data_IF_233854099615
#
_entry.id   IF_233854099615
#
_cell.length_a   1.000
_cell.length_b   1.000
_cell.length_c   1.000
_cell.angle_alpha   90.00
_cell.angle_beta   90.00
_cell.angle_gamma   90.00
#
_symmetry.space_group_name_H-M   'P 1'
#
loop_
_entity.id
_entity.type
_entity.pdbx_description
1 polymer ?
#
# COMPACT_ATOMS: atom_id res chain seq x y z
N UNK A 1 -54.68 -16.35 51.46
CA UNK A 1 -54.61 -16.85 50.28
C UNK A 1 -52.95 -16.12 49.48
N UNK A 2 -51.77 -16.87 49.93
CA UNK A 2 -50.90 -15.76 49.91
C UNK A 2 -50.11 -16.30 48.06
N UNK A 3 -50.08 -15.12 47.20
CA UNK A 3 -49.57 -15.22 46.27
C UNK A 3 -48.12 -15.13 46.16
N UNK A 4 -47.26 -16.01 45.74
CA UNK A 4 -45.87 -16.14 46.02
C UNK A 4 -45.33 -16.21 44.24
N UNK A 5 -45.19 -14.53 44.07
CA UNK A 5 -44.57 -14.58 42.50
C UNK A 5 -43.16 -14.95 42.61
N UNK A 6 -42.75 -16.14 42.49
CA UNK A 6 -40.98 -16.55 41.58
C UNK A 6 -40.59 -15.69 40.93
N UNK A 7 -39.71 -14.63 41.44
CA UNK A 7 -39.30 -13.74 39.93
C UNK A 7 -38.15 -15.29 39.34
N UNK A 8 -38.37 -15.20 38.00
CA UNK A 8 -37.42 -16.19 37.31
C UNK A 8 -35.99 -15.06 37.31
N UNK A 9 -35.26 -15.59 38.06
CA UNK A 9 -33.38 -15.03 37.91
C UNK A 9 -33.06 -15.98 36.23
N UNK A 10 -33.04 -14.55 35.06
CA UNK A 10 -32.24 -15.27 33.70
C UNK A 10 -31.05 -15.58 33.63
N UNK A 11 -31.09 -16.25 33.86
CA UNK A 11 -29.54 -17.45 33.48
C UNK A 11 -29.21 -16.41 32.12
N UNK A 12 -28.47 -15.51 32.77
CA UNK A 12 -27.16 -14.76 31.84
C UNK A 12 -26.44 -15.61 31.14
N UNK A 13 -26.30 -15.49 29.81
CA UNK A 13 -24.85 -16.16 29.44
C UNK A 13 -23.81 -15.33 29.43
N UNK A 14 -22.55 -16.00 29.83
CA UNK A 14 -21.40 -15.22 29.93
C UNK A 14 -20.75 -14.74 29.00
N UNK A 15 -20.87 -13.17 28.56
CA UNK A 15 -20.51 -12.60 27.15
C UNK A 15 -18.99 -13.43 26.40
N UNK A 16 -19.62 -13.47 25.41
CA UNK A 16 -18.42 -14.39 24.99
C UNK A 16 -16.95 -13.40 24.44
N UNK A 17 -15.78 -14.06 25.26
CA UNK A 17 -14.78 -12.72 25.18
C UNK A 17 -14.69 -12.77 23.98
N UNK A 18 -14.20 -11.22 23.87
CA UNK A 18 -13.86 -10.20 22.53
C UNK A 18 -12.36 -10.78 21.89
N UNK A 19 -12.55 -11.61 20.57
CA UNK A 19 -10.98 -11.92 19.88
C UNK A 19 -10.81 -10.78 19.75
N UNK A 20 -9.55 -10.22 20.20
CA UNK A 20 -8.50 -9.24 19.49
C UNK A 20 -7.94 -9.46 18.04
N UNK A 21 -7.50 -9.12 17.13
CA UNK A 21 -6.46 -9.70 16.13
C UNK A 21 -5.20 -9.35 16.84
N UNK A 22 -4.13 -10.23 16.43
CA UNK A 22 -2.85 -10.42 16.43
C UNK A 22 -2.09 -8.86 15.55
N UNK A 23 -1.42 -8.39 16.30
CA UNK A 23 -0.61 -7.14 15.61
C UNK A 23 0.32 -7.65 15.26
N UNK A 24 0.76 -8.44 15.36
CA UNK A 24 1.81 -9.25 14.64
C UNK A 24 1.72 -10.74 14.04
N UNK A 25 2.37 -11.25 12.98
CA UNK A 25 2.11 -12.22 12.25
C UNK A 25 2.55 -13.86 12.73
N UNK A 26 1.51 -14.86 12.79
CA UNK A 26 2.24 -15.94 13.28
C UNK A 26 3.23 -16.67 12.34
N UNK A 27 3.35 -15.99 11.35
CA UNK A 27 4.91 -16.49 9.90
C UNK A 27 5.01 -15.01 9.58
N UNK A 28 6.35 -14.83 10.06
CA UNK A 28 7.22 -13.93 9.17
C UNK A 28 8.55 -14.50 8.98
N UNK A 29 9.27 -13.84 7.74
CA UNK A 29 10.79 -13.51 7.83
C UNK A 29 11.69 -12.74 9.13
N UNK A 30 12.67 -13.22 9.83
CA UNK A 30 13.06 -12.43 11.07
C UNK A 30 14.15 -11.36 10.26
N UNK A 31 14.13 -9.74 11.48
CA UNK A 31 15.36 -8.90 10.79
C UNK A 31 16.82 -9.73 10.40
N UNK A 32 17.73 -9.08 9.68
CA UNK A 32 18.76 -9.43 9.65
C UNK A 32 19.09 -8.75 11.02
N UNK A 33 18.95 -7.31 11.42
CA UNK A 33 19.86 -6.75 12.31
C UNK A 33 18.44 -5.92 13.13
N UNK A 34 18.68 -5.09 13.82
CA UNK A 34 17.71 -4.72 14.45
C UNK A 34 16.91 -3.05 13.27
N UNK A 35 15.89 -3.38 13.58
CA UNK A 35 14.92 -2.16 12.82
C UNK A 35 14.92 -1.05 13.21
N UNK A 36 15.84 0.02 13.09
CA UNK A 36 15.78 1.25 13.35
C UNK A 36 15.08 2.28 11.93
N UNK A 37 15.01 3.69 11.94
CA UNK A 37 14.68 4.26 11.03
C UNK A 37 16.28 4.44 9.69
N UNK A 38 17.48 4.13 10.40
CA UNK A 38 18.38 3.32 9.32
C UNK A 38 18.52 2.16 8.54
N UNK A 39 17.64 1.59 9.21
CA UNK A 39 17.71 0.03 9.15
C UNK A 39 16.27 -0.46 7.82
N UNK A 40 15.46 0.39 8.37
CA UNK A 40 14.09 0.36 7.60
C UNK A 40 13.55 1.54 7.15
N UNK A 41 12.97 1.67 5.95
CA UNK A 41 12.14 2.36 4.97
C UNK A 41 10.96 2.54 5.54
N UNK A 42 10.58 1.24 6.33
CA UNK A 42 9.06 1.32 6.94
C UNK A 42 8.58 2.74 8.09
N UNK A 43 9.89 3.24 8.72
CA UNK A 43 9.63 4.28 9.51
C UNK A 43 9.33 5.72 8.79
N UNK A 44 10.06 5.78 8.12
CA UNK A 44 9.49 6.97 7.10
C UNK A 44 8.54 7.08 6.28
N UNK A 45 8.01 5.85 5.46
CA UNK A 45 6.81 5.41 5.28
C UNK A 45 5.44 5.71 6.27
N UNK A 46 6.06 5.19 7.52
CA UNK A 46 4.63 5.26 8.40
C UNK A 46 4.71 6.90 8.73
N UNK A 47 5.95 7.49 8.79
CA UNK A 47 5.70 9.63 8.95
C UNK A 47 5.16 9.67 8.04
N UNK A 48 5.53 9.76 6.99
CA UNK A 48 4.78 10.06 5.51
C UNK A 48 3.15 9.65 5.80
N UNK A 49 2.60 8.65 6.07
CA UNK A 49 1.00 8.51 6.10
C UNK A 49 0.35 9.40 7.65
N UNK A 50 1.38 9.53 8.61
CA UNK A 50 0.89 10.58 10.09
C UNK A 50 0.60 11.63 9.45
N UNK A 51 2.38 12.14 8.83
CA UNK A 51 2.31 13.92 8.71
C UNK A 51 2.09 14.16 7.37
N UNK A 52 1.72 13.52 6.32
CA UNK A 52 1.21 14.12 5.21
C UNK A 52 -0.06 13.80 4.75
N UNK A 53 -0.22 12.09 4.95
CA UNK A 53 -1.64 12.04 4.18
C UNK A 53 -2.56 12.33 5.75
N UNK A 54 -2.02 12.37 6.61
CA UNK A 54 -2.88 12.43 7.54
C UNK A 54 -3.85 11.02 8.04
N UNK A 55 -3.19 10.06 7.74
CA UNK A 55 -3.82 8.37 8.25
C UNK A 55 -2.80 8.09 9.10
N UNK A 56 -3.70 7.66 10.08
CA UNK A 56 -3.31 6.79 11.28
C UNK A 56 -3.52 5.31 10.56
N UNK A 57 -2.32 4.91 10.60
CA UNK A 57 -2.00 3.20 10.28
C UNK A 57 -2.52 2.03 11.44
N UNK A 58 -2.96 1.21 10.47
CA UNK A 58 -3.22 -0.16 12.42
C UNK A 58 -1.72 -0.49 12.74
N UNK A 59 -1.67 -0.70 13.62
CA UNK A 59 -0.14 -0.93 14.46
C UNK A 59 0.12 -2.23 14.04
N UNK A 60 -0.79 -3.46 13.38
CA UNK A 60 -0.48 -4.26 11.93
C UNK A 60 0.52 -3.83 11.00
N UNK A 61 -0.16 -2.78 10.37
CA UNK A 61 0.29 -1.97 9.08
C UNK A 61 2.06 -1.43 9.51
N UNK A 62 2.15 -0.76 10.62
CA UNK A 62 2.95 -0.10 10.96
C UNK A 62 3.99 -1.56 11.49
N UNK A 63 3.69 -2.33 11.86
CA UNK A 63 4.80 -3.41 11.55
C UNK A 63 5.24 -4.02 10.93
N UNK A 64 4.41 -4.24 9.77
CA UNK A 64 4.50 -4.86 8.56
C UNK A 64 5.40 -3.69 7.80
N UNK A 65 5.28 -3.09 7.72
CA UNK A 65 6.20 -1.61 6.86
C UNK A 65 7.65 -1.34 7.57
N UNK A 66 7.73 -1.47 9.34
CA UNK A 66 9.00 -1.32 9.24
C UNK A 66 9.92 -2.93 9.00
N UNK A 67 8.98 -3.76 8.50
CA UNK A 67 9.77 -5.65 8.47
C UNK A 67 9.63 -5.55 7.19
N UNK A 68 9.00 -5.30 6.59
CA UNK A 68 8.78 -5.27 4.39
C UNK A 68 10.07 -4.53 4.22
N UNK A 69 10.17 -3.78 4.74
CA UNK A 69 11.04 -2.46 3.72
C UNK A 69 12.25 -2.26 4.74
N UNK A 70 13.36 -3.45 5.06
CA UNK A 70 14.06 -3.47 5.92
C UNK A 70 15.16 -3.35 4.90
N UNK A 71 16.37 -2.53 4.91
CA UNK A 71 17.41 -2.37 3.82
C UNK A 71 18.58 -3.30 4.40
N UNK A 72 19.30 -4.10 3.29
CA UNK A 72 20.55 -4.01 3.42
C UNK A 72 21.66 -2.77 4.03
N UNK A 73 22.80 -3.93 3.87
CA UNK A 73 24.03 -3.36 4.15
C UNK A 73 24.59 -2.10 3.04
N UNK A 74 24.11 -2.40 1.82
CA UNK A 74 23.94 -1.38 0.82
C UNK A 74 22.93 -0.54 0.52
N UNK A 75 21.86 -0.26 1.41
CA UNK A 75 21.32 0.20 1.40
C UNK A 75 20.13 -0.17 0.31
N UNK A 76 20.13 -1.30 -0.58
CA UNK A 76 19.35 -1.95 -1.31
C UNK A 76 18.18 -2.43 -0.32
N UNK A 77 16.47 -2.44 -0.73
CA UNK A 77 15.91 -3.08 -0.21
C UNK A 77 16.37 -4.51 -0.41
N UNK A 78 15.85 -5.30 1.14
CA UNK A 78 16.22 -6.72 1.34
C UNK A 78 14.97 -7.84 0.43
N UNK A 79 13.95 -7.53 0.56
CA UNK A 79 12.63 -8.17 0.01
C UNK A 79 12.95 -7.96 -1.24
N UNK A 80 12.79 -8.67 -2.49
CA UNK A 80 11.75 -8.58 -3.43
C UNK A 80 10.55 -8.79 -3.93
N UNK A 81 10.32 -9.47 -3.17
CA UNK A 81 8.65 -10.28 -2.86
C UNK A 81 8.13 -10.26 -1.52
N UNK A 82 7.08 -9.42 -1.01
CA UNK A 82 6.50 -9.28 -0.03
C UNK A 82 5.43 -10.22 -0.14
N UNK A 83 5.00 -11.18 0.75
CA UNK A 83 3.30 -11.40 0.38
C UNK A 83 2.81 -11.42 1.83
N UNK A 84 1.45 -10.64 2.17
CA UNK A 84 0.60 -10.28 2.86
C UNK A 84 -0.22 -11.32 3.05
N UNK A 85 -0.86 -12.06 3.74
CA UNK A 85 -2.22 -12.82 4.12
C UNK A 85 -2.86 -12.04 5.57
N UNK A 86 -3.89 -11.16 5.43
CA UNK A 86 -4.59 -11.01 6.40
C UNK A 86 -5.95 -10.81 5.83
N UNK A 87 -6.82 -10.84 6.85
CA UNK A 87 -8.04 -10.81 6.80
C UNK A 87 -9.11 -9.70 5.41
N UNK A 88 -9.94 -9.80 5.05
CA UNK A 88 -10.30 -8.86 4.58
C UNK A 88 -11.23 -7.83 5.38
N UNK A 89 -11.46 -6.29 5.07
CA UNK A 89 -11.91 -4.93 5.78
C UNK A 89 -10.58 -4.84 6.92
N UNK A 90 -9.52 -5.13 6.51
CA UNK A 90 -8.66 -4.91 7.35
C UNK A 90 -7.44 -3.76 6.93
N UNK A 91 -7.57 -2.72 6.18
CA UNK A 91 -6.70 -1.63 5.53
C UNK A 91 -6.13 -1.86 4.55
N UNK A 92 -5.67 -3.12 3.85
CA UNK A 92 -4.75 -3.76 2.93
C UNK A 92 -4.95 -2.27 1.74
N UNK A 93 -6.16 -1.79 1.37
CA UNK A 93 -6.21 -0.60 0.24
C UNK A 93 -5.50 0.26 0.85
N UNK A 94 -6.21 0.90 1.90
CA UNK A 94 -5.01 2.11 2.66
C UNK A 94 -3.38 1.85 2.35
N UNK A 95 -2.87 0.78 2.70
CA UNK A 95 -1.44 0.53 2.96
C UNK A 95 -0.83 0.29 1.45
N UNK A 96 -1.95 -0.12 0.38
CA UNK A 96 -1.30 -0.09 -1.05
C UNK A 96 -1.11 1.43 -1.49
N UNK A 97 -2.00 2.19 -1.13
CA UNK A 97 -2.55 4.06 -1.22
C UNK A 97 -1.04 4.43 -0.60
N UNK A 98 -0.97 4.40 0.60
CA UNK A 98 0.38 4.67 1.07
C UNK A 98 1.68 4.25 0.66
N UNK A 99 1.57 3.19 0.16
CA UNK A 99 2.70 2.56 -0.24
C UNK A 99 3.05 3.43 -1.51
N UNK A 100 2.27 3.11 -2.50
CA UNK A 100 2.43 3.93 -4.15
C UNK A 100 2.45 5.39 -4.02
N UNK A 101 2.23 5.86 -2.83
CA UNK A 101 2.58 7.62 -2.91
C UNK A 101 3.71 7.67 -2.26
N UNK A 102 3.96 7.13 -1.16
CA UNK A 102 5.22 7.38 -0.74
C UNK A 102 6.65 6.93 -1.57
N UNK A 103 6.72 5.94 -2.48
CA UNK A 103 7.58 5.37 -3.37
C UNK A 103 7.77 6.77 -4.78
N UNK A 104 6.73 7.07 -5.12
CA UNK A 104 6.20 7.64 -6.10
C UNK A 104 7.19 9.18 -5.81
N UNK A 105 6.61 9.63 -4.61
CA UNK A 105 6.55 11.08 -4.15
C UNK A 105 8.12 11.31 -3.29
N UNK A 106 8.36 10.12 -2.75
CA UNK A 106 9.23 10.48 -1.64
C UNK A 106 10.50 9.66 -2.09
N UNK A 107 10.35 8.16 -2.23
CA UNK A 107 11.53 7.46 -3.22
C UNK A 107 12.14 7.63 -4.23
N UNK A 108 11.35 8.03 -4.89
CA UNK A 108 11.80 8.16 -6.31
C UNK A 108 11.72 7.56 -7.54
N UNK A 109 10.78 6.55 -7.63
CA UNK A 109 10.37 5.59 -8.33
C UNK A 109 9.64 6.10 -9.29
N UNK A 110 9.75 4.97 -10.76
CA UNK A 110 9.65 5.90 -11.73
C UNK A 110 8.33 5.32 -12.73
N UNK A 111 7.98 4.07 -12.02
CA UNK A 111 6.58 3.42 -11.85
C UNK A 111 6.30 2.74 -10.94
N UNK A 112 5.17 2.54 -10.47
CA UNK A 112 4.18 1.94 -9.71
C UNK A 112 3.17 1.48 -10.18
N UNK A 113 3.30 -0.16 -10.06
CA UNK A 113 2.17 -0.83 -10.73
C UNK A 113 1.23 -1.36 -9.60
N UNK A 114 -0.25 -0.76 -9.64
CA UNK A 114 -1.71 -1.42 -9.15
C UNK A 114 -1.98 -2.40 -9.86
N UNK A 115 -2.24 -3.73 -9.45
CA UNK A 115 -3.17 -4.45 -10.30
C UNK A 115 -3.94 -6.04 -9.15
N UNK A 116 -5.03 -6.38 -9.96
CA UNK A 116 -5.60 -6.90 -9.18
C UNK A 116 -6.15 -8.07 -10.09
N UNK A 117 -6.62 -9.26 -10.28
CA UNK A 117 -7.22 -10.14 -11.12
C UNK A 117 -8.32 -9.21 -11.74
N UNK A 118 -9.39 -9.00 -10.97
CA UNK A 118 -10.18 -7.44 -11.68
C UNK A 118 -9.50 -6.59 -12.07
N UNK A 119 -9.81 -5.61 -12.66
CA UNK A 119 -9.33 -4.38 -13.27
C UNK A 119 -10.03 -3.43 -11.92
N UNK A 120 -11.23 -3.41 -12.49
CA UNK A 120 -11.98 -2.38 -10.88
C UNK A 120 -11.70 -2.67 -10.01
N UNK A 121 -11.37 -3.50 -8.82
CA UNK A 121 -10.81 -3.42 -8.12
C UNK A 121 -9.92 -2.98 -7.69
N UNK A 122 -8.74 -3.26 -8.75
CA UNK A 122 -7.18 -2.07 -8.84
C UNK A 122 -7.61 -1.22 -9.13
N UNK A 123 -8.69 -0.48 -9.36
CA UNK A 123 -9.08 1.12 -10.16
C UNK A 123 -9.72 1.59 -8.62
N UNK A 124 -10.17 0.98 -8.43
CA UNK A 124 -10.69 1.64 -6.71
C UNK A 124 -9.57 1.58 -5.44
N UNK A 125 -8.51 1.11 -5.24
CA UNK A 125 -7.35 1.36 -4.89
C UNK A 125 -6.53 2.51 -5.04
N UNK A 126 -6.27 2.41 -6.84
CA UNK A 126 -5.91 3.54 -7.25
C UNK A 126 -6.37 4.93 -7.21
N UNK A 127 -8.22 4.70 -7.21
CA UNK A 127 -8.49 6.11 -7.00
C UNK A 127 -8.53 6.79 -5.85
N UNK A 128 -8.62 6.10 -4.94
CA UNK A 128 -8.21 6.32 -3.26
C UNK A 128 -6.97 7.43 -3.26
N UNK A 129 -5.44 6.64 -3.73
CA UNK A 129 -4.79 7.03 -3.85
C UNK A 129 -4.74 8.75 -4.42
N UNK A 130 -5.65 8.66 -5.88
CA UNK A 130 -5.95 10.06 -6.46
C UNK A 130 -6.57 11.26 -5.35
N UNK A 131 -7.46 10.40 -4.75
CA UNK A 131 -8.60 11.26 -3.91
C UNK A 131 -7.92 11.69 -2.63
N UNK A 132 -6.74 11.38 -2.33
CA UNK A 132 -6.13 11.71 -1.31
C UNK A 132 -5.13 12.70 -1.76
N UNK A 133 -4.62 12.69 -3.38
CA UNK A 133 -3.23 13.93 -3.07
C UNK A 133 -4.72 15.10 -4.11
N UNK A 134 -5.99 15.18 -4.76
CA UNK A 134 -6.85 15.94 -5.30
C UNK A 134 -7.65 16.85 -4.20
N UNK A 135 -7.64 16.23 -2.71
CA UNK A 135 -8.55 16.54 -1.83
C UNK A 135 -8.30 17.89 -1.04
N UNK A 136 -9.54 18.76 -1.26
CA UNK A 136 -9.51 19.77 -1.26
C UNK A 136 -10.28 20.00 0.16
N UNK A 137 -10.15 21.09 0.68
CA UNK A 137 -11.50 21.83 1.95
C UNK A 137 -12.28 22.61 1.75
N UNK A 138 -12.86 23.13 2.47
CA UNK A 138 -14.58 24.09 2.83
C UNK A 138 -13.52 25.05 1.51
N UNK A 139 -13.08 25.35 1.27
CA UNK A 139 -12.38 26.93 0.50
C UNK A 139 -12.18 26.48 -0.77
N UNK A 140 -12.08 25.29 -1.17
CA UNK A 140 -11.45 24.77 -2.54
C UNK A 140 -10.27 24.66 -2.66
N UNK A 141 -9.36 24.78 -1.61
CA UNK A 141 -7.78 25.19 -1.20
C UNK A 141 -7.43 23.64 -1.18
N UNK A 142 -5.94 23.13 -2.12
CA UNK A 142 -5.66 21.52 -1.64
C UNK A 142 -4.86 21.21 -0.24
N UNK A 143 -5.33 20.34 0.34
CA UNK A 143 -5.40 20.22 1.88
C UNK A 143 -3.92 19.49 2.35
N UNK A 144 -3.45 19.01 0.99
CA UNK A 144 -1.99 18.65 0.71
C UNK A 144 -1.30 19.14 -0.50
N UNK A 145 -0.75 20.46 -0.40
CA UNK A 145 -0.51 21.48 -1.76
C UNK A 145 1.26 20.76 -2.15
N UNK A 146 1.94 20.27 -1.11
CA UNK A 146 2.90 19.67 -1.87
C UNK A 146 2.28 18.70 -2.28
N UNK A 147 2.00 17.81 -2.71
CA UNK A 147 1.29 16.72 -3.27
C UNK A 147 0.86 16.99 -4.21
N UNK A 148 0.23 18.01 -4.61
CA UNK A 148 -0.54 18.73 -5.28
C UNK A 148 0.12 19.85 -6.62
N UNK A 149 1.10 20.34 -5.75
CA UNK A 149 2.11 21.12 -6.24
C UNK A 149 2.85 20.19 -7.83
N UNK A 150 2.83 19.13 -7.13
CA UNK A 150 3.62 17.85 -7.80
C UNK A 150 3.57 16.74 -8.88
N UNK A 151 1.70 17.68 -8.97
CA UNK A 151 1.18 16.62 -9.63
C UNK A 151 1.66 17.07 -11.12
N UNK A 152 1.14 16.40 -11.84
CA UNK A 152 1.36 16.68 -13.64
C UNK A 152 -0.09 16.36 -14.37
N UNK A 153 -0.28 15.24 -14.17
CA UNK A 153 -1.77 14.61 -14.22
C UNK A 153 -2.52 13.64 -13.98
N UNK A 154 -3.63 13.70 -14.05
CA UNK A 154 -4.08 12.24 -14.00
C UNK A 154 -4.89 12.41 -15.05
N UNK A 155 -5.04 10.93 -15.68
CA UNK A 155 -5.27 9.99 -16.74
C UNK A 155 -6.72 9.24 -16.31
N UNK A 156 -7.81 9.26 -16.51
CA UNK A 156 -8.99 8.75 -16.10
C UNK A 156 -9.76 7.68 -16.96
N UNK A 157 -9.02 7.68 -18.05
CA UNK A 157 -9.17 6.72 -19.74
C UNK A 157 -9.62 5.52 -18.99
N UNK A 158 -10.29 4.38 -19.36
CA UNK A 158 -10.54 3.01 -19.19
C UNK A 158 -9.47 2.22 -19.44
N UNK A 159 -8.78 1.35 -18.70
CA UNK A 159 -7.56 1.05 -19.44
C UNK A 159 -6.32 1.76 -19.05
N UNK A 160 -6.09 2.76 -19.06
CA UNK A 160 -5.26 3.78 -19.13
C UNK A 160 -4.87 4.58 -18.19
N UNK A 161 -5.52 4.53 -17.05
CA UNK A 161 -5.73 4.93 -15.38
C UNK A 161 -4.04 5.45 -15.00
N UNK A 162 -3.76 6.58 -15.00
CA UNK A 162 -2.85 6.71 -13.93
C UNK A 162 -2.76 8.10 -13.36
N UNK A 163 -1.88 8.32 -12.15
CA UNK A 163 -1.27 9.36 -11.66
C UNK A 163 0.22 9.80 -12.22
N UNK A 164 0.47 10.92 -12.66
CA UNK A 164 1.32 11.27 -13.01
C UNK A 164 2.22 12.64 -12.38
N UNK A 165 3.23 12.25 -11.74
CA UNK A 165 4.27 13.45 -11.15
C UNK A 165 5.19 13.71 -11.84
N UNK A 166 5.49 15.42 -11.20
CA UNK A 166 6.87 15.88 -11.52
C UNK A 166 7.34 15.80 -10.10
N UNK A 167 8.62 14.46 -10.08
CA UNK A 167 8.93 14.35 -8.71
C UNK A 167 10.10 15.66 -8.23
N UNK A 168 9.99 16.02 -6.84
CA UNK A 168 10.70 16.87 -6.27
C UNK A 168 11.87 16.81 -7.45
N UNK A 169 12.92 18.79 -6.90
CA UNK A 169 13.77 18.64 -8.05
C UNK A 169 15.47 18.37 -6.50
N UNK A 170 15.93 17.47 -7.14
CA UNK A 170 17.03 17.12 -5.93
C UNK A 170 18.05 17.98 -6.85
N UNK A 171 19.21 19.18 -5.88
CA UNK A 171 19.67 19.85 -6.76
C UNK A 171 21.04 18.94 -7.25
N UNK A 172 21.69 19.12 -8.23
CA UNK A 172 22.38 18.17 -8.95
C UNK A 172 22.57 17.17 -9.29
N UNK A 173 21.28 16.92 -9.40
CA UNK A 173 20.54 15.76 -9.57
C UNK A 173 20.18 16.20 -11.84
N UNK A 174 20.19 15.31 -12.50
CA UNK A 174 19.67 14.92 -13.80
C UNK A 174 18.17 15.20 -13.40
N UNK A 175 17.66 16.09 -14.48
CA UNK A 175 15.87 16.16 -14.28
C UNK A 175 15.07 14.85 -14.15
N UNK A 176 14.70 14.78 -13.21
CA UNK A 176 13.64 13.60 -13.09
C UNK A 176 13.01 13.04 -13.99
N UNK A 177 12.97 11.98 -14.32
CA UNK A 177 11.61 11.67 -15.51
C UNK A 177 10.32 11.62 -14.93
N UNK A 178 9.50 12.02 -14.79
CA UNK A 178 7.72 11.67 -14.47
C UNK A 178 7.81 10.59 -14.19
N UNK A 179 7.31 10.45 -13.13
CA UNK A 179 7.00 9.38 -12.30
C UNK A 179 5.16 8.78 -11.98
N UNK A 180 4.81 7.83 -12.07
CA UNK A 180 3.32 7.63 -12.48
C UNK A 180 2.95 6.20 -11.30
N UNK A 181 1.87 6.04 -11.01
CA UNK A 181 0.79 5.28 -10.12
C UNK A 181 -0.21 4.96 -11.59
N UNK A 182 0.60 3.89 -12.13
CA UNK A 182 -0.61 3.25 -13.01
C UNK A 182 -1.52 1.88 -12.40
N UNK A 183 -2.46 1.46 -12.96
CA UNK A 183 -3.49 0.42 -12.98
C UNK A 183 -3.15 -0.10 -14.19
N UNK A 184 -3.08 -1.63 -13.93
CA UNK A 184 -3.59 -2.93 -15.30
C UNK A 184 -4.10 -4.20 -14.34
N UNK A 185 -4.99 -4.41 -15.10
CA UNK A 185 -5.30 -6.40 -14.87
C UNK A 185 -4.29 -7.17 -14.96
N UNK A 186 -4.09 -7.95 -13.92
CA UNK A 186 -2.96 -8.92 -13.40
C UNK A 186 -3.79 -9.96 -14.73
N UNK A 187 -3.07 -9.83 -16.37
CA UNK A 187 -3.10 -11.29 -17.10
C UNK A 187 -1.26 -11.04 -17.82
N UNK A 188 -1.69 -12.19 -18.73
CA UNK A 188 -0.42 -12.67 -19.35
C UNK A 188 0.20 -11.44 -20.35
N UNK A 189 -0.58 -10.49 -20.57
CA UNK A 189 0.09 -9.07 -20.87
C UNK A 189 0.66 -7.97 -20.62
N UNK A 190 -0.01 -8.28 -19.29
CA UNK A 190 -0.03 -7.16 -17.97
C UNK A 190 1.30 -6.55 -18.19
N UNK A 191 2.58 -7.39 -17.85
CA UNK A 191 3.83 -7.55 -17.24
C UNK A 191 4.85 -7.09 -18.98
N UNK A 192 4.21 -7.00 -20.17
CA UNK A 192 4.92 -6.81 -21.33
C UNK A 192 5.57 -5.06 -21.70
N UNK A 193 6.82 -5.25 -21.64
CA UNK A 193 7.26 -4.05 -22.22
C UNK A 193 7.05 -2.70 -20.73
N UNK A 194 6.49 -3.16 -19.93
CA UNK A 194 6.90 -2.62 -18.75
C UNK A 194 7.76 -2.53 -17.72
N UNK A 195 8.75 -1.73 -17.13
CA UNK A 195 9.92 -2.24 -16.20
C UNK A 195 9.36 -1.56 -14.69
N UNK A 196 8.29 -1.98 -13.98
CA UNK A 196 7.88 -1.58 -12.99
C UNK A 196 9.13 -1.41 -11.75
N UNK A 197 8.71 -0.45 -10.82
CA UNK A 197 9.82 -0.32 -9.93
C UNK A 197 8.92 -0.80 -8.29
N UNK A 198 7.61 -0.82 -8.45
CA UNK A 198 7.02 -1.26 -7.23
C UNK A 198 5.57 -1.95 -8.26
N UNK A 199 5.43 -3.20 -7.23
CA UNK A 199 3.83 -3.93 -8.13
C UNK A 199 3.39 -3.63 -6.81
N UNK A 200 2.15 -3.26 -6.83
CA UNK A 200 1.04 -4.00 -5.66
C UNK A 200 0.36 -4.90 -6.43
N UNK A 201 0.25 -5.97 -6.11
CA UNK A 201 -0.81 -7.16 -6.22
C UNK A 201 -1.63 -7.31 -5.15
N UNK A 202 -2.94 -6.90 -5.56
CA UNK A 202 -4.07 -7.33 -4.49
C UNK A 202 -4.48 -8.56 -4.69
N UNK A 203 -5.37 -9.89 -4.14
CA UNK A 203 -6.29 -10.33 -4.38
C UNK A 203 -5.32 -11.14 -4.68
N UNK A 204 -4.02 -11.86 -4.47
CA UNK A 204 -3.81 -12.82 -5.03
C UNK A 204 -4.43 -14.10 -4.93
N UNK A 205 -4.99 -14.21 -4.43
CA UNK A 205 -6.10 -15.26 -3.88
C UNK A 205 -6.78 -15.93 -5.28
N UNK A 206 -7.70 -14.97 -6.10
CA UNK A 206 -8.44 -14.87 -6.95
C UNK A 206 -7.46 -15.28 -8.29
N UNK A 207 -6.76 -15.40 -8.47
CA UNK A 207 -5.83 -15.92 -9.89
C UNK A 207 -5.66 -17.43 -9.68
N UNK A 208 -6.32 -17.77 -10.74
CA UNK A 208 -6.17 -19.32 -10.65
C UNK A 208 -5.44 -19.96 -11.37
N UNK A 209 -4.55 -19.09 -12.16
CA UNK A 209 -3.16 -19.78 -12.66
C UNK A 209 -1.70 -18.72 -11.95
N UNK A 210 -0.94 -19.55 -12.06
CA UNK A 210 0.07 -18.63 -11.53
C UNK A 210 0.91 -17.66 -12.54
N UNK A 211 0.60 -17.60 -14.01
CA UNK A 211 0.75 -16.87 -15.06
C UNK A 211 0.69 -15.55 -15.03
N UNK A 212 -0.11 -15.20 -14.33
CA UNK A 212 -0.25 -13.71 -14.15
C UNK A 212 1.02 -13.17 -13.28
N UNK A 213 1.25 -14.19 -11.52
CA UNK A 213 2.49 -13.63 -11.39
C UNK A 213 3.77 -13.65 -11.93
N UNK A 214 4.52 -14.67 -12.32
CA UNK A 214 5.53 -15.24 -13.63
C UNK A 214 5.63 -13.88 -14.47
N UNK A 215 4.20 -13.25 -14.94
CA UNK A 215 4.50 -12.11 -16.13
C UNK A 215 4.89 -10.76 -15.30
N UNK A 216 4.52 -10.36 -13.93
CA UNK A 216 4.46 -9.39 -13.23
C UNK A 216 5.54 -9.57 -12.49
N UNK A 217 5.83 -10.62 -11.81
CA UNK A 217 7.55 -10.73 -11.37
C UNK A 217 8.92 -10.38 -12.24
N UNK A 218 8.70 -10.76 -13.51
CA UNK A 218 9.48 -10.48 -14.84
C UNK A 218 9.73 -8.78 -14.97
N UNK A 219 8.75 -8.08 -14.37
CA UNK A 219 8.60 -6.61 -14.69
C UNK A 219 9.28 -5.85 -13.86
N UNK A 220 9.79 -6.38 -12.42
CA UNK A 220 10.76 -5.76 -11.82
C UNK A 220 12.44 -6.36 -11.90
N UNK A 221 12.54 -7.75 -12.33
CA UNK A 221 14.02 -7.97 -12.77
C UNK A 221 14.73 -7.21 -13.74
N UNK A 222 14.19 -6.02 -14.09
CA UNK A 222 15.28 -5.13 -14.98
C UNK A 222 15.64 -3.94 -14.19
N UNK A 223 15.03 -3.82 -12.67
CA UNK A 223 15.25 -2.83 -11.89
C UNK A 223 16.25 -2.78 -10.27
N UNK A 224 17.26 -2.42 -9.97
CA UNK A 224 18.11 -2.97 -8.98
C UNK A 224 17.82 -2.94 -7.54
N UNK A 225 16.50 -1.82 -7.42
CA UNK A 225 15.96 -1.48 -5.93
C UNK A 225 14.55 -1.94 -6.57
N UNK A 226 13.87 -2.72 -7.41
CA UNK A 226 11.99 -3.10 -7.35
C UNK A 226 11.46 -4.25 -6.24
N UNK A 227 10.59 -3.65 -5.85
CA UNK A 227 9.64 -4.45 -5.31
C UNK A 227 8.36 -4.84 -6.17
#
# INVERSE_FOLDING_TARGET
MVNSSRSKAGFRAPAKPKLYGSETPRIWTKPLRELTPDTSLGFAVIDFATNVLEIDLFPWQKWLLIHALELRVDNSLRFRNVVVLVARQNGKSTLSQVLALWFIYMYGFKLVLGTAQDLDTAEEVWQGAVDLVLETDEDDEPVRPDLYDALKRVVLNNGKKSLDINPPKIPGAKRAKVARYKVKAANRRAGRGLSGDLILLDELREHQTWDAWGAITKTTMARANAQ
#
